data_IF_410967024883
#
_entry.id   IF_410967024883
#
_cell.length_a   1.000
_cell.length_b   1.000
_cell.length_c   1.000
_cell.angle_alpha   90.00
_cell.angle_beta   90.00
_cell.angle_gamma   90.00
#
_symmetry.space_group_name_H-M   'P 1'
#
loop_
_entity.id
_entity.type
_entity.pdbx_description
1 polymer ?
#
# COMPACT_ATOMS: atom_id res chain seq x y z
N UNK A 1 12.20 9.69 -24.72
CA UNK A 1 11.36 8.35 -23.98
C UNK A 1 10.61 7.81 -25.67
N UNK A 2 9.44 8.74 -25.37
CA UNK A 2 9.00 8.33 -26.98
C UNK A 2 9.63 8.38 -28.61
N UNK A 3 10.82 8.52 -28.45
CA UNK A 3 11.60 7.80 -29.64
C UNK A 3 11.71 6.51 -29.78
N UNK A 4 12.66 6.10 -28.67
CA UNK A 4 12.93 4.75 -28.26
C UNK A 4 11.62 3.51 -28.15
N UNK A 5 10.47 4.05 -27.96
CA UNK A 5 9.08 3.38 -27.53
C UNK A 5 8.55 2.84 -29.10
N UNK A 6 8.32 4.62 -30.01
CA UNK A 6 8.02 4.00 -31.34
C UNK A 6 9.10 3.54 -32.19
N UNK A 7 10.46 3.41 -32.11
CA UNK A 7 11.67 2.43 -32.83
C UNK A 7 11.14 1.04 -32.58
N UNK A 8 10.95 1.12 -30.71
CA UNK A 8 10.88 -0.56 -30.51
C UNK A 8 9.60 -0.65 -30.73
N UNK A 9 8.30 -0.45 -31.45
CA UNK A 9 7.21 -0.73 -31.60
C UNK A 9 7.39 -1.21 -33.45
N UNK A 10 8.09 -0.23 -34.53
CA UNK A 10 8.33 0.15 -35.38
C UNK A 10 9.43 -1.46 -35.94
N UNK A 11 10.33 -1.49 -35.10
CA UNK A 11 11.53 -2.36 -35.56
C UNK A 11 12.11 -3.68 -34.76
N UNK A 12 11.23 -4.41 -33.54
CA UNK A 12 11.36 -4.62 -32.69
C UNK A 12 13.32 -4.84 -31.73
N UNK A 13 13.59 -3.60 -32.00
CA UNK A 13 14.61 -3.41 -31.21
C UNK A 13 14.87 -1.65 -30.79
N UNK A 14 15.38 -1.35 -30.10
CA UNK A 14 15.82 -0.68 -29.40
C UNK A 14 17.09 -0.37 -28.80
N UNK A 15 17.88 1.09 -29.12
CA UNK A 15 19.07 1.56 -29.21
C UNK A 15 19.26 2.56 -27.81
N UNK A 16 19.50 2.29 -26.39
CA UNK A 16 19.38 3.46 -25.58
C UNK A 16 21.06 3.85 -25.74
N UNK A 17 21.66 3.39 -26.18
CA UNK A 17 23.28 4.00 -26.09
C UNK A 17 22.98 4.95 -26.91
N UNK A 18 22.83 4.83 -28.51
CA UNK A 18 22.69 5.57 -29.06
C UNK A 18 21.94 6.26 -28.92
N UNK A 19 20.66 6.73 -28.65
CA UNK A 19 19.94 7.87 -27.95
C UNK A 19 20.77 8.34 -27.60
N UNK A 20 21.03 8.16 -26.21
CA UNK A 20 21.79 9.30 -25.38
C UNK A 20 22.80 9.75 -26.02
N UNK A 21 23.43 8.93 -26.72
CA UNK A 21 24.75 9.89 -27.64
C UNK A 21 23.87 10.97 -28.39
N UNK A 22 22.91 10.75 -29.27
CA UNK A 22 22.42 11.71 -30.09
C UNK A 22 21.92 12.96 -29.11
N UNK A 23 21.03 12.53 -28.11
CA UNK A 23 20.86 13.47 -27.09
C UNK A 23 21.77 14.25 -26.77
N UNK A 24 23.17 13.77 -26.12
CA UNK A 24 24.22 14.57 -25.97
C UNK A 24 24.95 15.78 -26.76
N UNK A 25 24.69 15.00 -28.03
CA UNK A 25 24.93 15.65 -28.99
C UNK A 25 24.39 17.28 -28.86
N UNK A 26 23.18 17.59 -29.06
CA UNK A 26 22.26 18.90 -29.04
C UNK A 26 22.94 19.22 -27.58
N UNK A 27 22.39 18.41 -26.41
CA UNK A 27 23.19 18.92 -25.28
C UNK A 27 23.32 18.26 -24.21
N UNK A 28 24.47 18.78 -23.90
CA UNK A 28 25.54 18.34 -23.00
C UNK A 28 24.99 17.71 -21.32
N UNK A 29 25.23 16.56 -20.71
CA UNK A 29 25.03 16.35 -19.98
C UNK A 29 23.35 15.56 -19.90
N UNK A 30 22.86 15.38 -21.12
CA UNK A 30 21.52 14.66 -21.24
C UNK A 30 21.95 13.28 -20.49
N UNK A 31 20.80 12.77 -19.37
CA UNK A 31 20.81 11.43 -19.04
C UNK A 31 22.51 11.28 -17.90
N UNK A 32 22.17 12.23 -16.90
CA UNK A 32 23.67 12.20 -15.88
C UNK A 32 23.98 11.12 -15.19
N UNK A 33 23.12 10.92 -14.74
CA UNK A 33 23.77 9.37 -13.30
C UNK A 33 23.58 8.20 -14.21
N UNK A 34 24.29 7.61 -13.34
CA UNK A 34 24.02 5.30 -13.77
C UNK A 34 22.43 5.29 -13.54
N UNK A 35 22.32 6.07 -12.67
CA UNK A 35 20.34 5.34 -11.62
C UNK A 35 19.31 5.64 -12.88
N UNK A 36 19.98 7.17 -13.39
CA UNK A 36 18.75 7.59 -14.45
C UNK A 36 18.92 6.55 -15.89
N UNK A 37 20.13 6.15 -16.35
CA UNK A 37 20.39 5.43 -17.53
C UNK A 37 19.95 3.89 -17.30
N UNK A 38 19.99 3.74 -16.18
CA UNK A 38 19.44 2.11 -16.05
C UNK A 38 17.81 2.30 -15.77
N UNK A 39 17.50 3.33 -15.66
CA UNK A 39 15.93 3.61 -15.17
C UNK A 39 15.33 3.38 -16.78
N UNK A 40 15.91 4.07 -17.87
CA UNK A 40 15.91 3.90 -19.25
C UNK A 40 15.50 2.80 -19.78
N UNK A 41 16.51 1.84 -19.26
CA UNK A 41 16.10 0.08 -19.67
C UNK A 41 15.12 -0.77 -18.82
N UNK A 42 14.92 -0.05 -17.69
CA UNK A 42 13.68 -0.44 -16.58
C UNK A 42 12.38 -0.15 -17.45
N UNK A 43 12.51 1.27 -18.09
CA UNK A 43 11.04 1.69 -18.62
C UNK A 43 10.54 1.29 -19.73
N UNK A 44 12.10 1.27 -20.72
CA UNK A 44 11.66 0.35 -22.04
C UNK A 44 10.72 -0.84 -22.05
N UNK A 45 11.72 -1.42 -20.87
CA UNK A 45 11.55 -3.19 -20.67
C UNK A 45 10.17 -3.05 -20.52
N UNK A 46 9.22 -2.60 -19.18
CA UNK A 46 8.07 -2.41 -19.06
C UNK A 46 6.96 -1.93 -20.65
N UNK A 47 7.28 -0.39 -20.90
CA UNK A 47 6.93 -0.44 -21.89
C UNK A 47 6.54 -1.14 -23.36
N UNK A 48 7.65 -2.10 -23.48
CA UNK A 48 7.62 -2.93 -24.81
C UNK A 48 7.65 -4.28 -24.51
N UNK A 49 7.94 -5.10 -23.29
CA UNK A 49 7.93 -6.27 -22.88
C UNK A 49 6.41 -6.66 -21.99
N UNK A 50 5.88 -5.30 -21.58
CA UNK A 50 5.20 -5.61 -20.22
C UNK A 50 3.65 -4.80 -20.80
N UNK A 51 3.21 -4.52 -21.80
CA UNK A 51 2.20 -4.17 -22.19
C UNK A 51 0.89 -4.14 -21.70
N UNK A 52 0.43 -3.64 -19.95
CA UNK A 52 -1.28 -4.11 -19.93
C UNK A 52 -1.57 -2.68 -20.50
N UNK A 53 -2.79 -3.35 -20.83
CA UNK A 53 -3.98 -2.40 -22.16
C UNK A 53 -4.62 -1.85 -20.80
N UNK A 54 -4.81 -0.61 -20.57
CA UNK A 54 -6.09 -0.05 -19.41
C UNK A 54 -7.19 -0.47 -20.19
N UNK A 55 -8.36 -0.79 -19.64
CA UNK A 55 -9.75 -1.18 -19.37
C UNK A 55 -10.45 -0.10 -18.47
N UNK A 56 -11.85 -0.20 -19.65
CA UNK A 56 -12.85 0.43 -18.69
C UNK A 56 -13.35 -0.13 -17.62
N UNK A 57 -14.11 0.48 -17.08
CA UNK A 57 -15.35 -0.03 -15.78
C UNK A 57 -16.37 -1.10 -17.10
N UNK A 58 -16.70 -0.81 -17.55
CA UNK A 58 -17.75 -1.88 -19.06
C UNK A 58 -16.85 -2.91 -19.15
N UNK A 59 -15.48 -2.76 -19.51
CA UNK A 59 -15.05 -3.71 -19.94
C UNK A 59 -14.84 -4.75 -18.72
N UNK A 60 -14.65 -4.48 -17.81
CA UNK A 60 -14.61 -4.94 -16.58
C UNK A 60 -15.80 -6.09 -16.22
N UNK A 61 -16.62 -5.65 -16.36
CA UNK A 61 -17.76 -6.21 -15.95
C UNK A 61 -18.17 -7.55 -16.99
N UNK A 62 -17.27 -7.73 -18.19
CA UNK A 62 -17.48 -8.60 -18.89
C UNK A 62 -17.01 -9.98 -18.54
N UNK A 63 -17.17 -11.40 -19.14
CA UNK A 63 -16.85 -12.72 -18.36
C UNK A 63 -14.97 -12.77 -19.43
N UNK A 64 -14.79 -12.47 -20.01
CA UNK A 64 -13.64 -12.67 -21.06
C UNK A 64 -12.34 -11.90 -20.93
N UNK A 65 -11.44 -11.47 -19.62
CA UNK A 65 -10.69 -10.68 -19.88
C UNK A 65 -9.05 -11.29 -19.63
N UNK A 66 -9.17 -12.47 -19.60
CA UNK A 66 -7.82 -13.41 -19.22
C UNK A 66 -7.34 -12.43 -18.14
N UNK A 67 -7.89 -12.69 -16.99
CA UNK A 67 -6.99 -11.88 -15.75
C UNK A 67 -6.14 -12.71 -14.71
N UNK A 68 -6.71 -14.09 -15.14
CA UNK A 68 -5.41 -15.23 -15.02
C UNK A 68 -4.24 -15.25 -15.31
N UNK A 69 -4.14 -14.85 -16.68
CA UNK A 69 -2.90 -14.78 -17.62
C UNK A 69 -2.18 -13.51 -17.30
N UNK A 70 -2.97 -12.52 -16.93
CA UNK A 70 -3.02 -10.91 -16.91
C UNK A 70 -1.61 -10.98 -14.90
N UNK A 71 -2.45 -11.73 -14.44
CA UNK A 71 -2.22 -12.15 -12.97
C UNK A 71 -0.85 -12.99 -13.20
N UNK A 72 -0.70 -14.23 -14.15
CA UNK A 72 0.40 -14.75 -14.07
C UNK A 72 1.65 -14.53 -15.07
N UNK A 73 1.64 -13.31 -15.47
CA UNK A 73 2.73 -12.17 -16.30
C UNK A 73 2.87 -11.53 -14.98
N UNK A 74 2.62 -10.87 -13.86
CA UNK A 74 3.12 -10.11 -12.89
C UNK A 74 4.20 -11.17 -12.18
N UNK A 75 3.90 -12.38 -12.05
CA UNK A 75 4.88 -13.40 -11.64
C UNK A 75 6.52 -13.22 -12.78
N UNK A 76 6.01 -13.39 -14.20
CA UNK A 76 6.92 -13.34 -14.84
C UNK A 76 7.95 -12.10 -14.66
N UNK A 77 7.06 -11.13 -14.64
CA UNK A 77 7.64 -9.91 -14.67
C UNK A 77 8.70 -9.45 -13.58
N UNK A 78 8.39 -9.97 -12.28
CA UNK A 78 9.05 -9.85 -10.91
C UNK A 78 10.80 -10.16 -11.24
N UNK A 79 11.05 -11.55 -12.17
CA UNK A 79 12.08 -11.84 -12.49
C UNK A 79 12.70 -10.36 -13.30
N UNK A 80 12.48 -10.16 -14.02
CA UNK A 80 12.57 -9.17 -15.05
C UNK A 80 13.39 -7.76 -14.31
N UNK A 81 12.60 -7.27 -13.28
CA UNK A 81 12.98 -6.28 -12.38
C UNK A 81 13.59 -6.59 -10.75
N UNK A 82 14.96 -7.36 -10.43
CA UNK A 82 15.62 -8.00 -9.27
C UNK A 82 15.44 -6.67 -8.73
N UNK A 83 14.95 -6.76 -7.69
CA UNK A 83 14.46 -6.31 -6.04
C UNK A 83 15.68 -5.16 -5.94
N UNK A 84 15.78 -3.74 -6.19
CA UNK A 84 16.71 -3.02 -5.26
C UNK A 84 15.98 -2.61 -3.63
N UNK A 85 15.24 -3.65 -3.73
CA UNK A 85 14.67 -3.38 -1.97
C UNK A 85 15.75 -4.10 -1.41
N UNK A 86 16.97 -3.43 -0.67
CA UNK A 86 17.29 -3.38 0.76
C UNK A 86 16.86 -3.53 1.81
N UNK A 87 17.39 -4.61 2.85
CA UNK A 87 16.69 -5.38 3.37
C UNK A 87 17.24 -4.51 4.60
N UNK A 88 18.48 -4.33 4.91
CA UNK A 88 19.56 -3.73 6.01
C UNK A 88 19.12 -3.56 7.08
N UNK A 89 18.18 -2.71 7.22
CA UNK A 89 18.04 -2.42 8.69
C UNK A 89 16.90 -3.10 9.23
N UNK A 90 15.58 -3.72 8.28
CA UNK A 90 15.16 -5.00 9.12
C UNK A 90 16.07 -6.19 9.53
N UNK A 91 17.12 -6.34 9.00
CA UNK A 91 17.62 -7.53 9.05
C UNK A 91 18.88 -7.09 10.07
N UNK A 92 19.27 -5.86 10.62
CA UNK A 92 20.10 -6.31 11.89
C UNK A 92 19.57 -7.03 13.13
N UNK A 93 20.28 -7.26 13.97
CA UNK A 93 19.92 -7.80 15.44
C UNK A 93 19.09 -7.05 16.24
N UNK A 94 18.75 -5.88 16.31
CA UNK A 94 18.47 -5.23 16.80
C UNK A 94 16.70 -5.01 16.53
N UNK A 95 16.75 -5.24 15.13
CA UNK A 95 15.78 -5.21 14.51
C UNK A 95 14.62 -6.29 14.20
N UNK A 96 15.26 -7.45 14.48
CA UNK A 96 14.82 -8.71 13.75
C UNK A 96 13.62 -8.90 14.88
N UNK A 97 13.38 -8.91 15.87
CA UNK A 97 12.25 -8.87 16.58
C UNK A 97 11.49 -8.07 16.52
N UNK A 98 11.12 -6.90 15.77
CA UNK A 98 10.23 -5.96 15.43
C UNK A 98 9.70 -6.70 14.27
N UNK A 99 10.01 -7.53 13.25
CA UNK A 99 9.64 -8.18 12.37
C UNK A 99 8.49 -9.58 12.80
N UNK A 100 7.00 -9.48 12.08
CA UNK A 100 6.25 -10.50 12.79
C UNK A 100 6.70 -11.81 11.80
N UNK A 101 6.98 -11.15 10.65
CA UNK A 101 7.74 -12.56 9.20
C UNK A 101 9.03 -12.09 8.87
N UNK A 102 9.90 -12.75 8.71
CA UNK A 102 11.41 -12.61 7.95
C UNK A 102 11.06 -12.17 6.52
N UNK A 103 9.65 -13.70 5.84
CA UNK A 103 9.37 -12.86 4.24
C UNK A 103 8.93 -11.31 4.11
N UNK A 104 8.29 -11.16 5.11
CA UNK A 104 7.31 -9.56 5.06
C UNK A 104 8.35 -8.39 5.58
N UNK A 105 9.12 -8.32 5.01
CA UNK A 105 10.40 -7.12 5.57
C UNK A 105 9.81 -6.14 5.38
N UNK A 106 10.20 -4.54 5.82
CA UNK A 106 10.45 -3.16 5.20
C UNK A 106 11.31 -2.76 4.54
N UNK A 107 11.58 -2.50 3.09
CA UNK A 107 12.47 -2.43 1.95
C UNK A 107 13.22 -0.59 2.95
N UNK A 108 14.48 -0.17 2.70
CA UNK A 108 15.22 0.52 3.17
C UNK A 108 14.92 1.75 2.41
N UNK A 109 14.18 1.48 1.11
CA UNK A 109 14.29 2.59 0.22
C UNK A 109 12.81 3.13 0.18
N UNK A 110 11.95 2.39 0.61
CA UNK A 110 10.15 2.90 1.18
C UNK A 110 10.00 2.81 2.21
N UNK A 111 10.60 2.28 3.42
CA UNK A 111 10.46 2.61 5.24
C UNK A 111 10.47 4.03 5.47
N UNK A 112 8.93 4.27 6.83
CA UNK A 112 9.42 5.60 7.05
C UNK A 112 10.37 5.17 7.87
N UNK A 113 11.08 6.69 8.39
CA UNK A 113 12.54 6.80 9.12
C UNK A 113 11.55 7.42 10.14
N UNK A 114 11.70 6.62 11.55
CA UNK A 114 11.42 7.15 13.16
C UNK A 114 12.95 7.96 13.42
N UNK A 115 12.78 9.03 14.40
CA UNK A 115 13.57 9.62 15.26
C UNK A 115 14.90 8.50 16.25
N UNK A 116 15.90 8.59 16.84
CA UNK A 116 15.88 7.83 18.02
C UNK A 116 16.27 8.08 19.40
N UNK A 117 15.29 9.03 19.62
CA UNK A 117 15.33 10.09 20.67
C UNK A 117 14.61 9.24 21.88
N UNK A 118 14.07 7.98 21.71
CA UNK A 118 13.46 7.45 23.22
C UNK A 118 14.94 6.18 23.31
N UNK A 119 15.74 5.53 24.14
CA UNK A 119 16.51 4.81 24.63
C UNK A 119 15.87 3.30 24.34
N UNK A 120 17.08 2.46 23.82
CA UNK A 120 16.47 1.11 23.29
C UNK A 120 15.47 1.22 22.13
N UNK A 121 15.30 2.26 21.25
CA UNK A 121 15.10 2.66 20.40
C UNK A 121 15.48 2.63 18.95
N UNK A 122 15.18 2.15 17.44
CA UNK A 122 15.85 2.58 16.53
C UNK A 122 14.98 3.39 15.33
N UNK A 123 15.79 3.69 14.14
CA UNK A 123 14.81 4.70 13.13
C UNK A 123 13.55 3.68 12.58
N UNK A 124 13.91 2.38 12.90
CA UNK A 124 13.06 1.18 12.49
C UNK A 124 11.91 0.52 12.72
N UNK A 125 11.17 0.53 11.70
CA UNK A 125 9.46 -0.04 12.03
C UNK A 125 9.50 -0.59 10.54
N UNK A 126 8.47 -1.67 11.16
CA UNK A 126 8.18 -2.93 9.68
C UNK A 126 7.09 -2.11 9.56
N UNK A 127 7.39 -1.18 8.21
CA UNK A 127 6.19 -0.17 7.43
C UNK A 127 6.81 -0.02 6.60
N UNK A 128 6.16 0.36 5.52
CA UNK A 128 6.18 0.84 3.90
C UNK A 128 5.12 2.00 3.89
N UNK A 129 5.93 3.18 3.12
CA UNK A 129 5.08 4.56 2.19
C UNK A 129 4.99 3.90 1.27
N UNK A 130 3.38 3.95 1.05
CA UNK A 130 2.80 3.34 -0.28
C UNK A 130 2.27 4.57 -1.09
N UNK A 131 1.95 5.26 -2.37
CA UNK A 131 1.37 6.16 -2.66
C UNK A 131 -0.20 5.35 -3.33
N UNK A 132 -1.03 6.69 -3.47
CA UNK A 132 -1.78 7.01 -4.04
C UNK A 132 -1.79 6.98 -5.76
N UNK A 133 -2.77 7.38 -6.82
CA UNK A 133 -3.19 7.14 -7.97
C UNK A 133 -2.52 9.05 -8.31
N UNK A 134 -3.74 9.70 -6.81
CA UNK A 134 -3.28 11.42 -6.06
C UNK A 134 -2.43 11.67 -5.67
N UNK A 135 -1.87 10.83 -4.22
CA UNK A 135 -0.88 11.22 -3.54
C UNK A 135 0.71 10.73 -3.60
N UNK A 136 1.48 11.05 -3.61
CA UNK A 136 2.93 10.37 -3.09
C UNK A 136 2.90 9.28 -2.16
N UNK A 137 2.48 10.14 -0.99
CA UNK A 137 2.72 9.58 0.21
C UNK A 137 1.38 9.35 1.25
N UNK A 138 0.00 8.34 -0.13
CA UNK A 138 -1.28 8.22 1.01
C UNK A 138 -1.25 7.12 1.95
N UNK A 139 -0.53 6.23 1.81
CA UNK A 139 -0.45 5.47 3.14
C UNK A 139 0.63 5.03 3.66
N UNK A 140 0.64 4.83 4.88
CA UNK A 140 1.35 4.07 5.22
C UNK A 140 1.06 2.49 5.88
N UNK A 141 1.85 1.36 5.08
CA UNK A 141 1.61 0.13 5.41
C UNK A 141 2.84 -0.46 6.34
N UNK A 142 1.59 -1.22 7.69
CA UNK A 142 2.25 -1.93 8.57
C UNK A 142 1.52 -2.90 8.99
N UNK A 143 2.57 -4.16 9.32
CA UNK A 143 2.00 -5.01 10.22
C UNK A 143 1.06 -4.46 12.00
N UNK A 144 0.45 -5.90 11.94
CA UNK A 144 0.00 -5.33 13.65
C UNK A 144 1.40 -5.40 14.32
N UNK A 145 1.01 -4.30 14.92
CA UNK A 145 1.83 -4.27 16.26
C UNK A 145 2.08 -5.11 17.34
N UNK A 146 3.47 -5.61 17.51
CA UNK A 146 3.96 -6.23 17.99
C UNK A 146 4.65 -5.57 19.80
N UNK A 147 4.98 -6.46 20.54
CA UNK A 147 5.23 -6.04 21.76
C UNK A 147 6.02 -5.23 21.79
N UNK A 148 7.20 -5.53 21.36
CA UNK A 148 8.62 -5.43 20.87
C UNK A 148 8.97 -3.94 20.22
N UNK A 149 7.68 -4.11 19.01
CA UNK A 149 7.17 -2.70 18.37
C UNK A 149 6.35 -1.60 18.52
N UNK A 150 5.85 -1.93 19.69
CA UNK A 150 4.53 -1.02 19.73
C UNK A 150 5.23 0.69 20.59
N UNK A 151 5.98 0.55 20.91
CA UNK A 151 6.64 2.00 21.03
C UNK A 151 7.10 2.71 19.68
N UNK A 152 7.50 2.05 18.90
CA UNK A 152 8.09 2.50 17.61
C UNK A 152 6.42 2.95 16.51
N UNK A 153 5.75 1.81 16.67
CA UNK A 153 4.12 1.85 16.19
C UNK A 153 3.76 3.48 16.93
N UNK A 154 4.04 3.59 18.34
CA UNK A 154 3.00 4.80 18.56
C UNK A 154 3.73 6.18 18.25
N UNK A 155 5.27 5.53 17.82
CA UNK A 155 6.12 7.32 17.00
C UNK A 155 5.87 7.45 16.02
N UNK A 156 5.66 6.07 15.02
CA UNK A 156 5.06 6.38 13.76
C UNK A 156 4.04 7.67 13.47
N UNK A 157 2.99 6.79 14.37
CA UNK A 157 1.33 7.86 14.36
C UNK A 157 1.88 9.30 14.78
N UNK A 158 2.75 9.92 15.87
CA UNK A 158 2.75 10.65 16.51
C UNK A 158 3.96 11.66 15.44
N UNK A 159 5.16 11.02 14.80
CA UNK A 159 5.83 11.43 13.46
C UNK A 159 5.46 11.20 12.13
N UNK A 160 4.43 10.63 12.17
CA UNK A 160 3.60 10.66 10.57
C UNK A 160 2.07 11.46 10.65
N UNK A 161 2.23 11.90 11.78
CA UNK A 161 0.87 12.92 11.83
C UNK A 161 -0.50 11.80 11.47
N UNK A 162 -0.05 10.80 12.08
CA UNK A 162 -1.30 9.75 11.70
C UNK A 162 -2.35 9.84 12.52
N UNK A 163 -3.64 10.47 11.06
CA UNK A 163 -5.10 10.76 11.43
C UNK A 163 -5.94 9.65 12.02
N UNK A 164 -5.96 9.00 11.08
CA UNK A 164 -6.98 7.66 10.92
C UNK A 164 -5.73 6.51 10.30
N UNK A 165 -6.76 5.45 11.05
CA UNK A 165 -5.99 3.75 11.32
C UNK A 165 -6.85 2.95 10.40
N UNK A 166 -6.79 2.13 9.11
CA UNK A 166 -7.46 1.59 8.92
C UNK A 166 -6.90 -0.33 9.17
N UNK A 167 -7.76 -1.14 9.95
CA UNK A 167 -7.25 -2.22 10.65
C UNK A 167 -7.72 -3.59 9.80
N UNK A 168 -7.64 -4.40 9.71
CA UNK A 168 -8.38 -5.64 9.10
C UNK A 168 -7.73 -6.63 10.32
N UNK A 169 -7.37 -6.58 11.21
CA UNK A 169 -6.77 -7.55 12.55
C UNK A 169 -8.06 -7.58 13.54
N UNK A 170 -8.95 -7.75 13.14
CA UNK A 170 -10.51 -7.86 13.85
C UNK A 170 -10.61 -9.18 14.50
N UNK A 171 -9.75 -10.03 13.92
CA UNK A 171 -9.61 -11.92 14.64
C UNK A 171 -8.85 -12.12 15.26
N UNK A 172 -8.02 -11.10 15.40
CA UNK A 172 -6.87 -11.71 16.83
C UNK A 172 -7.65 -11.71 18.06
N UNK A 173 -7.04 -12.17 18.70
CA UNK A 173 -7.17 -12.52 20.26
C UNK A 173 -6.96 -11.39 20.57
N UNK A 174 -7.35 -10.86 21.76
CA UNK A 174 -7.69 -9.65 23.14
C UNK A 174 -6.04 -9.53 23.33
N UNK A 175 -5.25 -10.56 23.58
CA UNK A 175 -4.08 -10.47 24.05
C UNK A 175 -2.67 -10.29 23.20
N UNK A 176 -3.00 -10.17 22.20
CA UNK A 176 -2.31 -10.24 21.01
C UNK A 176 -2.52 -8.71 20.05
N UNK A 177 -3.69 -8.00 20.79
CA UNK A 177 -4.10 -6.63 20.47
C UNK A 177 -3.66 -6.09 21.57
N UNK A 178 -2.23 -5.38 20.70
CA UNK A 178 -1.52 -4.14 20.83
C UNK A 178 -2.23 -2.53 21.49
N UNK A 179 -3.39 -2.62 21.01
CA UNK A 179 -3.61 -0.82 21.31
C UNK A 179 -4.93 -1.39 22.46
N UNK A 180 -5.29 -0.34 23.63
CA UNK A 180 -5.91 -0.37 24.56
C UNK A 180 -7.15 -0.24 24.28
N UNK A 181 -8.43 -0.87 25.14
CA UNK A 181 -9.33 -0.97 25.11
C UNK A 181 -10.16 0.16 24.94
N UNK A 182 -11.72 0.59 25.15
CA UNK A 182 -12.36 1.86 25.35
C UNK A 182 -12.44 1.89 26.89
N UNK A 183 -11.74 3.69 27.67
CA UNK A 183 -11.47 4.00 28.56
C UNK A 183 -10.43 3.35 29.23
N UNK A 184 -9.54 1.95 28.93
CA UNK A 184 -8.22 1.91 29.36
C UNK A 184 -6.66 2.42 28.88
N UNK A 185 -5.66 2.38 29.75
CA UNK A 185 -4.65 3.04 29.33
C UNK A 185 -3.46 2.39 29.27
N UNK A 186 -2.85 1.90 28.16
CA UNK A 186 -1.18 1.69 28.02
C UNK A 186 -0.04 3.01 28.05
N UNK A 187 0.32 2.60 29.18
CA UNK A 187 1.61 3.68 29.33
C UNK A 187 3.14 2.59 29.22
N UNK A 188 3.88 2.97 28.26
CA UNK A 188 5.48 2.65 28.43
C UNK A 188 6.40 3.18 28.07
N UNK A 189 7.43 3.57 28.35
CA UNK A 189 8.33 4.40 28.06
C UNK A 189 8.06 5.85 27.56
N UNK A 190 7.58 6.36 28.55
CA UNK A 190 7.20 7.77 28.16
C UNK A 190 6.25 8.27 27.06
N UNK A 191 5.56 6.75 26.78
CA UNK A 191 4.08 6.98 26.00
C UNK A 191 2.77 6.64 26.65
N UNK A 192 1.99 7.25 26.70
CA UNK A 192 0.74 7.12 27.40
C UNK A 192 -0.47 6.93 25.80
N UNK A 193 -1.11 5.81 25.67
CA UNK A 193 -2.14 5.76 24.79
C UNK A 193 -3.43 5.23 25.65
N UNK A 194 -4.45 6.09 25.15
CA UNK A 194 -5.67 5.58 25.59
C UNK A 194 -6.66 5.49 24.66
N UNK A 195 -7.67 4.35 24.91
CA UNK A 195 -8.89 4.20 24.51
C UNK A 195 -9.59 5.39 24.75
N UNK A 196 -10.39 6.02 23.98
CA UNK A 196 -11.26 7.23 24.24
C UNK A 196 -12.61 6.54 23.93
N UNK A 197 -12.95 6.07 22.98
CA UNK A 197 -14.56 6.13 22.54
C UNK A 197 -14.73 4.89 21.80
N UNK A 198 -15.99 3.75 21.65
CA UNK A 198 -16.01 2.50 20.46
C UNK A 198 -17.41 2.97 19.97
N UNK A 199 -17.35 3.78 18.66
CA UNK A 199 -18.89 3.84 18.23
C UNK A 199 -18.88 2.27 17.53
N UNK A 200 -20.08 1.55 17.92
CA UNK A 200 -20.60 0.67 17.66
C UNK A 200 -20.90 0.36 16.10
N UNK A 201 -20.94 -0.86 15.73
CA UNK A 201 -21.62 -1.40 14.00
C UNK A 201 -23.03 -0.93 13.72
N UNK A 202 -23.29 0.40 13.32
CA UNK A 202 -24.21 0.72 13.08
C UNK A 202 -24.94 0.46 11.73
N UNK A 203 -25.47 -1.05 11.57
CA UNK A 203 -25.28 -1.78 10.35
C UNK A 203 -24.15 -2.05 9.28
N UNK A 204 -22.95 -1.86 9.94
CA UNK A 204 -21.90 -1.44 9.14
C UNK A 204 -21.10 -2.87 9.15
N UNK A 205 -20.30 -3.17 8.58
CA UNK A 205 -18.99 -4.48 8.78
C UNK A 205 -17.87 -3.88 9.70
N UNK A 206 -17.25 -2.50 9.67
CA UNK A 206 -17.13 -1.88 10.45
C UNK A 206 -16.98 -1.16 11.91
N UNK A 207 -16.48 -0.80 12.86
CA UNK A 207 -16.47 -0.19 14.13
C UNK A 207 -15.21 0.47 14.25
N UNK A 208 -15.49 2.09 14.59
CA UNK A 208 -14.69 3.39 14.80
C UNK A 208 -14.25 3.52 16.42
N UNK A 209 -13.03 3.74 16.20
CA UNK A 209 -12.68 3.67 18.11
C UNK A 209 -11.96 5.30 18.16
N UNK A 210 -11.63 5.96 19.10
CA UNK A 210 -11.07 7.08 18.87
C UNK A 210 -9.70 7.03 20.10
N UNK A 211 -8.88 7.61 20.08
CA UNK A 211 -7.80 7.33 20.91
C UNK A 211 -7.10 8.50 21.15
N UNK A 212 -6.43 8.52 22.30
CA UNK A 212 -5.12 10.37 22.63
C UNK A 212 -4.50 9.01 22.97
N UNK A 213 -3.51 9.56 22.20
CA UNK A 213 -1.68 8.99 22.36
C UNK A 213 -1.06 10.37 23.21
N UNK A 214 -0.37 10.45 23.88
CA UNK A 214 0.37 11.25 24.64
C UNK A 214 1.87 11.11 24.66
N UNK A 215 3.09 11.47 24.10
CA UNK A 215 4.59 11.27 23.84
C UNK A 215 5.03 12.86 24.15
N UNK A 216 6.07 12.97 24.66
CA UNK A 216 6.78 14.18 25.19
C UNK A 216 5.73 15.13 25.57
N UNK A 217 4.87 15.21 26.74
CA UNK A 217 3.89 16.03 26.89
C UNK A 217 2.95 16.73 25.44
N UNK A 218 3.42 15.98 23.88
CA UNK A 218 2.02 16.63 22.77
C UNK A 218 1.08 15.52 22.99
N UNK A 219 -0.11 15.35 22.94
CA UNK A 219 -1.19 14.78 22.50
C UNK A 219 -1.49 14.94 21.50
N UNK A 220 -1.76 13.89 20.89
CA UNK A 220 -1.96 13.36 18.85
C UNK A 220 -3.27 12.35 19.13
N UNK A 221 -4.51 12.96 18.32
CA UNK A 221 -5.33 12.26 18.56
C UNK A 221 -5.72 11.49 16.99
N UNK A 222 -6.58 10.48 16.94
CA UNK A 222 -6.43 9.26 16.16
C UNK A 222 -7.58 8.30 15.67
N UNK A 223 -7.90 8.36 15.00
CA UNK A 223 -9.31 7.27 14.85
C UNK A 223 -8.58 5.90 14.31
N UNK A 224 -9.48 4.87 14.37
CA UNK A 224 -8.83 3.78 14.17
C UNK A 224 -10.37 2.87 13.54
N UNK A 225 -10.50 2.79 12.11
CA UNK A 225 -11.80 2.12 11.67
C UNK A 225 -11.31 0.45 11.59
N UNK A 226 -12.23 -0.56 12.37
CA UNK A 226 -11.49 -1.87 12.43
C UNK A 226 -12.78 -2.41 11.60
N UNK A 227 -12.19 -3.01 10.38
CA UNK A 227 -13.07 -3.79 9.67
C UNK A 227 -13.27 -5.18 9.91
N UNK A 228 -14.44 -6.27 10.19
CA UNK A 228 -14.63 -7.08 10.67
C UNK A 228 -15.88 -8.01 9.65
N UNK A 229 -16.16 -7.81 9.02
CA UNK A 229 -16.19 -8.67 7.34
C UNK A 229 -15.02 -9.51 6.63
N UNK A 230 -13.84 -9.41 7.40
CA UNK A 230 -12.77 -10.34 7.07
C UNK A 230 -12.58 -11.00 7.69
N UNK A 231 -12.13 -12.13 8.20
CA UNK A 231 -11.41 -13.39 9.10
C UNK A 231 -10.11 -13.37 8.61
N UNK A 232 -9.77 -13.70 9.66
CA UNK A 232 -8.40 -14.28 9.50
C UNK A 232 -7.53 -15.55 9.01
N UNK A 233 -8.87 -16.38 8.71
CA UNK A 233 -8.60 -17.84 7.40
C UNK A 233 -9.02 -17.39 6.75
N UNK A 234 -9.50 -16.09 6.19
CA UNK A 234 -10.43 -15.91 4.22
C UNK A 234 -9.55 -15.03 3.73
N UNK A 235 -9.30 -15.39 2.88
CA UNK A 235 -7.93 -15.13 1.88
C UNK A 235 -9.00 -13.55 1.25
N UNK A 236 -10.29 -13.66 1.11
CA UNK A 236 -11.39 -12.35 0.35
C UNK A 236 -12.30 -12.13 1.92
N UNK A 237 -12.62 -10.46 1.65
CA UNK A 237 -13.54 -9.92 2.17
C UNK A 237 -15.18 -10.76 1.81
N UNK A 238 -15.76 -10.84 2.84
CA UNK A 238 -17.38 -11.42 2.62
C UNK A 238 -18.18 -11.31 1.63
N UNK A 239 -17.56 -9.88 0.72
CA UNK A 239 -18.59 -9.06 -0.30
C UNK A 239 -17.82 -8.18 -0.66
N UNK A 240 -17.46 -7.97 -2.08
CA UNK A 240 -17.27 -6.71 -2.85
C UNK A 240 -17.99 -5.69 -2.03
N UNK A 241 -19.32 -5.36 -2.78
CA UNK A 241 -20.39 -4.44 -1.99
C UNK A 241 -19.60 -4.01 -0.54
N UNK A 242 -20.02 -4.79 0.61
CA UNK A 242 -19.30 -4.27 1.96
C UNK A 242 -17.55 -3.82 2.53
N UNK A 243 -17.22 -4.79 0.89
CA UNK A 243 -15.88 -3.71 1.15
C UNK A 243 -15.58 -2.30 0.51
N UNK A 244 -16.68 -2.09 -0.35
CA UNK A 244 -16.44 -1.19 -1.44
C UNK A 244 -17.68 0.30 -0.37
N UNK A 245 -18.06 -0.46 0.83
CA UNK A 245 -18.74 0.63 1.81
C UNK A 245 -17.92 1.10 2.93
N UNK A 246 -17.06 -0.03 2.72
CA UNK A 246 -15.65 0.70 3.98
C UNK A 246 -14.82 1.81 2.73
N UNK A 247 -14.51 1.23 1.96
CA UNK A 247 -13.82 2.70 1.03
C UNK A 247 -13.99 3.62 0.66
N UNK A 248 -15.52 3.57 0.95
CA UNK A 248 -16.88 4.37 0.58
C UNK A 248 -16.98 5.45 2.24
N UNK A 249 -17.05 5.03 2.87
CA UNK A 249 -16.38 5.56 4.37
C UNK A 249 -15.38 5.70 4.90
N UNK A 250 -14.20 5.04 4.73
CA UNK A 250 -12.87 5.56 4.35
C UNK A 250 -12.95 7.07 3.71
N UNK A 251 -13.30 7.38 2.49
CA UNK A 251 -12.96 8.45 1.69
C UNK A 251 -13.84 9.59 2.56
N UNK A 252 -14.74 9.40 2.80
CA UNK A 252 -15.75 10.33 3.35
C UNK A 252 -15.17 11.33 4.88
N UNK A 253 -14.95 9.98 6.16
CA UNK A 253 -14.48 10.68 6.89
C UNK A 253 -12.58 10.89 6.78
N UNK A 254 -12.03 10.96 5.59
CA UNK A 254 -10.46 11.42 5.49
C UNK A 254 -10.54 12.74 4.86
N UNK A 255 -10.46 13.91 5.68
CA UNK A 255 -10.52 15.20 5.50
C UNK A 255 -9.25 15.84 4.98
N UNK A 256 -7.93 15.02 5.64
CA UNK A 256 -6.60 15.72 5.41
C UNK A 256 -5.79 14.62 4.10
N UNK A 257 -4.82 15.19 3.73
CA UNK A 257 -3.71 14.29 2.23
C UNK A 257 -2.56 14.09 3.68
N UNK A 258 -2.88 13.86 5.18
CA UNK A 258 -1.95 13.34 5.82
C UNK A 258 -2.13 11.47 5.69
N UNK A 259 -1.56 10.58 5.79
CA UNK A 259 -1.21 9.60 5.97
C UNK A 259 -1.62 8.20 6.19
N UNK A 260 -3.01 7.77 5.44
CA UNK A 260 -3.61 6.70 6.12
C UNK A 260 -2.86 5.59 6.73
N UNK A 261 -2.95 5.26 8.03
CA UNK A 261 -2.00 3.83 8.77
C UNK A 261 -2.92 2.53 7.73
N UNK A 262 -2.19 1.73 7.03
CA UNK A 262 -3.26 0.68 6.88
C UNK A 262 -2.37 -0.51 7.68
N UNK A 263 -3.49 -1.43 8.47
CA UNK A 263 -2.42 -2.37 9.11
C UNK A 263 -3.55 -3.85 9.06
N UNK A 264 -2.81 -4.97 8.52
CA UNK A 264 -2.95 -6.02 8.87
C UNK A 264 -2.59 -6.93 9.37
N UNK A 265 -2.99 -8.84 9.55
CA UNK A 265 -1.55 -8.84 10.63
C UNK A 265 -0.39 -8.98 10.35
N UNK A 266 0.23 -9.00 9.06
CA UNK A 266 1.57 -9.38 8.11
C UNK A 266 1.67 -7.89 7.50
N UNK A 267 0.99 -7.43 7.16
CA UNK A 267 0.81 -5.59 6.70
C UNK A 267 1.12 -5.90 5.36
N UNK A 268 0.95 -6.81 4.51
CA UNK A 268 0.64 -7.07 3.29
C UNK A 268 -0.49 -7.53 2.50
N UNK A 269 -0.82 -8.52 2.75
CA UNK A 269 -2.11 -9.31 2.32
C UNK A 269 -3.28 -8.34 2.06
N UNK A 270 -4.36 -8.17 2.98
CA UNK A 270 -5.50 -7.30 3.56
C UNK A 270 -5.39 -5.86 3.36
N UNK A 271 -4.49 -5.55 3.98
CA UNK A 271 -3.67 -3.84 3.74
C UNK A 271 -3.26 -3.58 2.75
N UNK A 272 -2.55 -4.57 1.71
CA UNK A 272 -2.39 -4.38 0.41
C UNK A 272 -3.30 -4.48 -0.61
N UNK A 273 -4.50 -5.53 -0.72
CA UNK A 273 -5.81 -5.24 -1.06
C UNK A 273 -6.43 -4.05 -1.06
N UNK A 274 -6.68 -3.84 -0.06
CA UNK A 274 -7.29 -1.87 0.49
C UNK A 274 -6.81 -0.58 -0.19
N UNK A 275 -5.16 -0.71 -0.46
CA UNK A 275 -4.31 0.17 -0.94
C UNK A 275 -4.25 0.11 -2.49
N UNK A 276 -4.39 -1.12 -3.13
CA UNK A 276 -4.50 -1.39 -4.30
C UNK A 276 -6.05 -0.85 -5.30
N UNK A 277 -7.20 -1.62 -4.43
CA UNK A 277 -8.61 -0.99 -4.99
C UNK A 277 -8.67 0.57 -4.83
N UNK A 278 -8.54 0.74 -3.26
CA UNK A 278 -8.09 2.70 -3.79
C UNK A 278 -7.57 3.58 -4.45
N UNK A 279 -6.41 3.10 -4.85
CA UNK A 279 -5.94 3.35 -5.87
C UNK A 279 -6.35 2.99 -7.49
N UNK A 280 -6.70 1.64 -7.48
CA UNK A 280 -7.71 1.38 -8.56
C UNK A 280 -9.06 2.25 -9.00
N UNK A 281 -9.54 2.65 -8.02
CA UNK A 281 -10.53 3.92 -7.87
C UNK A 281 -10.14 5.07 -8.18
N UNK A 282 -9.05 5.55 -7.53
CA UNK A 282 -9.12 6.74 -8.04
C UNK A 282 -8.34 6.80 -9.48
N UNK A 283 -8.00 5.79 -10.02
CA UNK A 283 -7.50 5.81 -11.49
C UNK A 283 -8.63 5.93 -12.29
N UNK A 284 -9.57 5.08 -12.11
CA UNK A 284 -11.00 5.12 -12.52
C UNK A 284 -11.50 6.79 -12.18
N UNK A 285 -11.68 7.32 -11.32
CA UNK A 285 -12.43 8.37 -11.17
C UNK A 285 -11.65 9.53 -12.33
N UNK A 286 -10.38 9.25 -12.59
CA UNK A 286 -9.68 10.44 -13.18
C UNK A 286 -9.58 10.42 -14.50
N UNK A 287 -9.21 8.64 -14.92
CA UNK A 287 -8.60 8.77 -16.35
C UNK A 287 -9.62 7.95 -17.19
N UNK A 288 -10.67 7.48 -16.59
CA UNK A 288 -11.83 6.45 -16.80
C UNK A 288 -11.59 5.53 -17.09
N UNK A 289 -9.95 4.76 -17.64
CA UNK A 289 -9.93 3.61 -17.74
C UNK A 289 -9.04 3.27 -16.28
N UNK A 290 -8.60 1.69 -16.41
CA UNK A 290 -7.69 1.60 -15.54
C UNK A 290 -6.51 0.15 -15.66
N UNK A 291 -5.21 -0.28 -15.41
CA UNK A 291 -4.92 -1.27 -15.67
C UNK A 291 -4.54 -2.24 -14.04
N UNK A 292 -4.93 -3.31 -14.14
CA UNK A 292 -4.64 -3.62 -12.35
C UNK A 292 -3.56 -4.06 -12.03
N UNK A 293 -2.75 -5.23 -13.90
CA UNK A 293 -1.59 -5.33 -13.05
C UNK A 293 -1.15 -4.49 -12.87
N UNK A 294 -0.80 -3.08 -13.90
CA UNK A 294 0.22 -1.74 -13.32
C UNK A 294 -0.07 -1.24 -12.13
N UNK A 295 -1.11 -1.85 -11.37
CA UNK A 295 -1.24 -0.97 -10.19
C UNK A 295 -0.68 -1.69 -9.14
N UNK A 296 -0.82 -3.02 -9.40
CA UNK A 296 -0.32 -3.97 -8.48
C UNK A 296 0.94 -4.27 -8.55
N UNK A 297 1.96 -4.00 -9.94
CA UNK A 297 3.24 -3.72 -10.23
C UNK A 297 3.98 -2.26 -9.07
N UNK A 298 3.20 -1.41 -9.27
CA UNK A 298 3.71 -0.15 -9.03
C UNK A 298 3.46 -0.53 -7.32
N UNK A 299 2.61 -1.30 -6.48
CA UNK A 299 2.74 -0.84 -5.11
C UNK A 299 3.89 -2.61 -4.67
N UNK A 300 3.83 -3.61 -5.40
CA UNK A 300 4.50 -4.35 -5.03
C UNK A 300 6.31 -3.89 -5.45
N UNK A 301 6.65 -3.13 -5.91
CA UNK A 301 8.27 -2.03 -6.00
C UNK A 301 8.27 -1.77 -4.49
N UNK A 302 7.33 -1.54 -3.51
CA UNK A 302 7.22 -1.23 -2.09
C UNK A 302 7.18 -2.35 -1.10
N UNK A 303 6.23 -3.09 -1.54
CA UNK A 303 6.45 -4.40 -0.66
C UNK A 303 5.63 -5.63 -1.77
N UNK A 304 6.62 -6.44 -1.89
CA UNK A 304 6.43 -7.63 -2.99
C UNK A 304 5.42 -8.90 -2.75
N UNK A 305 5.05 -8.91 -1.49
CA UNK A 305 4.04 -9.42 -1.23
C UNK A 305 2.68 -9.20 -1.43
N UNK A 306 2.22 -7.69 -1.95
CA UNK A 306 0.73 -6.86 -2.37
C UNK A 306 0.19 -8.07 -3.26
N UNK A 307 -1.42 -8.50 -2.89
CA UNK A 307 -1.79 -9.14 -3.38
C UNK A 307 -1.27 -10.78 -4.13
N UNK A 308 -1.05 -11.36 -2.79
CA UNK A 308 -0.02 -12.96 -3.27
C UNK A 308 -0.98 -13.86 -4.09
N UNK A 309 -2.43 -13.43 -4.38
CA UNK A 309 -3.13 -14.99 -5.08
C UNK A 309 -4.08 -14.08 -5.84
N UNK A 310 -4.47 -14.96 -6.82
CA UNK A 310 -5.11 -14.85 -7.98
C UNK A 310 -6.76 -14.34 -8.00
N UNK A 311 -7.43 -14.85 -6.58
CA UNK A 311 -8.14 -14.66 -5.91
C UNK A 311 -8.41 -13.06 -5.14
N UNK A 312 -7.29 -12.67 -4.36
CA UNK A 312 -7.51 -11.03 -4.40
C UNK A 312 -7.19 -10.13 -6.06
N UNK A 313 -6.55 -10.75 -6.81
CA UNK A 313 -6.15 -9.77 -8.21
C UNK A 313 -7.57 -9.76 -8.77
N UNK A 314 -8.13 -10.96 -8.58
CA UNK A 314 -9.70 -11.00 -9.31
C UNK A 314 -11.04 -10.06 -8.28
N UNK A 315 -10.43 -10.27 -7.45
CA UNK A 315 -11.59 -9.15 -6.23
C UNK A 315 -10.93 -7.78 -6.73
N UNK A 316 -9.76 -7.48 -6.84
CA UNK A 316 -9.79 -6.04 -7.44
C UNK A 316 -10.84 -5.95 -8.58
N UNK A 317 -11.01 -6.43 -9.88
CA UNK A 317 -11.58 -6.53 -11.13
C UNK A 317 -13.45 -6.33 -9.97
N UNK A 318 -13.62 -7.62 -9.66
CA UNK A 318 -15.06 -7.78 -8.63
C UNK A 318 -15.33 -5.95 -8.27
N UNK A 319 -14.59 -5.58 -7.55
CA UNK A 319 -14.80 -4.18 -6.92
C UNK A 319 -14.84 -2.41 -7.54
N UNK A 320 -14.21 -2.88 -9.02
CA UNK A 320 -13.77 -1.66 -9.60
C UNK A 320 -15.43 -1.47 -10.85
N UNK A 321 -15.73 -3.22 -11.23
CA UNK A 321 -17.19 -3.26 -12.32
C UNK A 321 -18.41 -2.74 -11.29
N UNK A 322 -18.55 -3.32 -10.11
CA UNK A 322 -19.18 -3.03 -8.70
C UNK A 322 -19.43 -1.38 -8.81
N UNK A 323 -18.52 -0.67 -9.02
CA UNK A 323 -18.21 0.84 -8.55
C UNK A 323 -18.85 1.84 -9.67
N UNK A 324 -18.76 1.45 -10.89
CA UNK A 324 -19.43 1.78 -12.26
C UNK A 324 -21.29 1.61 -12.00
N UNK A 325 -21.91 -0.14 -11.75
CA UNK A 325 -23.16 -0.60 -11.57
C UNK A 325 -24.00 0.85 -10.91
N UNK A 326 -23.02 1.12 -9.71
CA UNK A 326 -23.56 1.62 -8.70
C UNK A 326 -23.40 3.97 -9.28
N UNK A 327 -23.07 3.82 -10.07
CA UNK A 327 -22.77 5.24 -10.26
C UNK A 327 -24.03 5.51 -11.70
N UNK A 328 -24.26 4.43 -12.55
CA UNK A 328 -25.50 4.11 -13.14
C UNK A 328 -26.78 4.18 -12.59
N UNK A 329 -26.90 4.00 -11.36
CA UNK A 329 -28.25 3.36 -10.84
C UNK A 329 -28.73 4.68 -10.24
N UNK A 330 -28.27 5.51 -10.01
CA UNK A 330 -28.09 7.16 -9.60
C UNK A 330 -28.96 7.79 -10.85
N UNK A 331 -29.13 7.56 -11.75
CA UNK A 331 -29.77 8.41 -13.04
C UNK A 331 -30.54 7.89 -13.44
#
# INVERSE_FOLDING_TARGET
MDYLYDQGKETGNIDIPQCVTKLRAQRVNMVQTASQYRYLYKLMLEMLVLPSKPVTTEQLSGDNMGLKEQYLDLSTEESLFPDDNTYKSATTNENQSKNRSMDILAADSYRPYLSSDIPSTTDYINAVIMPSFKLPTRFIITQAPLEHSFVDFCRLICEKEIELIISFDDSMSEEEKCLPGENETKSISGIRLTGVSCEPKDGSDFYTRSFDLTLKQKTHRFSQIVYTGWSQSMELPQSPRLFMDLLRHVRNVTRSEAPILVQCLNGADKSGLFAVIWTLLEHVEIDGEVSIPRVVRHLRLRRKQIIPTFDQFKFCADCIALDDANTYANF
#
